data_IF_345901169547
#
_entry.id   IF_345901169547
#
_cell.length_a   1.000
_cell.length_b   1.000
_cell.length_c   1.000
_cell.angle_alpha   90.00
_cell.angle_beta   90.00
_cell.angle_gamma   90.00
#
_symmetry.space_group_name_H-M   'P 1'
#
loop_
_entity.id
_entity.type
_entity.pdbx_description
1 polymer ?
#
# COMPACT_ATOMS: atom_id res chain seq x y z
N UNK A 1 -29.73 -11.42 -16.73
CA UNK A 1 -29.69 -10.97 -17.56
C UNK A 1 -29.22 -9.97 -18.78
N UNK A 2 -28.75 -8.97 -18.21
CA UNK A 2 -28.36 -7.94 -18.76
C UNK A 2 -26.57 -8.45 -19.37
N UNK A 3 -25.93 -9.08 -18.44
CA UNK A 3 -24.58 -8.94 -18.92
C UNK A 3 -24.40 -10.34 -18.60
N UNK A 4 -24.86 -11.76 -19.11
CA UNK A 4 -24.41 -13.05 -18.17
C UNK A 4 -22.87 -13.40 -18.76
N UNK A 5 -22.09 -12.84 -19.67
CA UNK A 5 -20.62 -12.77 -19.97
C UNK A 5 -19.93 -11.35 -19.29
N UNK A 6 -19.90 -11.17 -18.55
CA UNK A 6 -19.49 -10.02 -18.26
C UNK A 6 -18.67 -10.42 -16.97
N UNK A 7 -16.85 -10.15 -17.35
CA UNK A 7 -15.61 -10.48 -16.14
C UNK A 7 -15.82 -9.65 -15.18
N UNK A 8 -15.79 -9.91 -13.91
CA UNK A 8 -15.72 -9.29 -12.68
C UNK A 8 -14.70 -9.70 -12.51
N UNK A 9 -13.73 -8.47 -12.44
CA UNK A 9 -11.97 -7.81 -11.90
C UNK A 9 -12.28 -7.09 -10.27
N UNK A 10 -12.19 -7.97 -9.66
CA UNK A 10 -12.37 -8.03 -8.13
C UNK A 10 -11.32 -7.26 -7.23
N UNK A 11 -10.88 -5.87 -6.67
CA UNK A 11 -10.18 -6.24 -5.71
C UNK A 11 -10.01 -6.63 -4.29
N UNK A 12 -9.51 -7.75 -4.44
CA UNK A 12 -8.92 -8.48 -2.67
C UNK A 12 -7.82 -7.89 -1.90
N UNK A 13 -7.47 -8.33 -1.56
CA UNK A 13 -5.87 -8.11 -0.59
C UNK A 13 -5.33 -9.04 -0.20
N UNK A 14 -3.55 -8.92 -0.48
CA UNK A 14 -2.82 -9.87 0.11
C UNK A 14 -2.77 -9.70 1.46
N UNK A 15 -3.84 -9.15 2.21
CA UNK A 15 -4.23 -9.54 3.78
C UNK A 15 -4.46 -10.40 3.86
N UNK A 16 -5.82 -11.09 2.89
CA UNK A 16 -6.36 -12.29 3.29
C UNK A 16 -5.15 -13.49 3.70
N UNK A 17 -4.48 -13.81 2.97
CA UNK A 17 -3.33 -15.12 3.58
C UNK A 17 -2.98 -14.74 4.78
N UNK A 18 -2.62 -13.43 5.28
CA UNK A 18 -2.22 -13.05 6.73
C UNK A 18 -0.50 -13.80 6.19
N UNK A 19 0.11 -14.16 7.73
CA UNK A 19 1.37 -14.54 7.49
C UNK A 19 2.28 -15.90 7.96
N UNK A 20 1.25 -16.64 7.06
CA UNK A 20 2.28 -18.30 7.64
C UNK A 20 3.37 -18.30 7.35
N UNK A 21 4.08 -19.55 7.87
CA UNK A 21 5.49 -20.19 7.62
C UNK A 21 5.37 -21.10 6.49
N UNK A 22 5.02 -20.66 5.66
CA UNK A 22 4.79 -21.35 4.19
C UNK A 22 5.33 -20.44 2.69
N UNK A 23 5.83 -20.05 1.66
CA UNK A 23 5.55 -19.54 0.57
C UNK A 23 3.69 -19.17 0.65
N UNK A 24 2.98 -17.96 0.06
CA UNK A 24 2.29 -17.60 -0.39
C UNK A 24 2.01 -17.72 -1.89
N UNK A 25 1.01 -18.54 -2.33
CA UNK A 25 0.59 -19.10 -3.33
C UNK A 25 -0.31 -17.92 -4.09
N UNK A 26 -0.25 -18.01 -5.68
CA UNK A 26 -1.48 -16.95 -6.07
C UNK A 26 -2.87 -17.82 -5.82
N UNK A 27 -3.61 -17.45 -4.53
CA UNK A 27 -4.95 -18.29 -4.37
C UNK A 27 -4.97 -19.41 -4.33
N UNK A 28 -4.16 -20.60 -4.50
CA UNK A 28 -4.56 -21.55 -4.80
C UNK A 28 -3.03 -22.60 -3.87
N UNK A 29 -3.27 -23.62 -3.51
CA UNK A 29 -2.26 -24.74 -3.18
C UNK A 29 -2.59 -26.23 -3.61
N UNK A 30 -1.21 -26.82 -3.89
CA UNK A 30 -1.70 -28.16 -4.35
C UNK A 30 -0.71 -28.60 -2.92
N UNK A 31 -1.44 -29.41 -2.71
CA UNK A 31 -1.36 -30.50 -1.16
C UNK A 31 -1.06 -31.54 -1.61
N UNK A 32 -0.08 -32.90 -0.65
CA UNK A 32 -0.55 -34.10 -1.08
C UNK A 32 -0.30 -34.36 0.61
N UNK A 33 -1.56 -34.70 1.25
CA UNK A 33 -2.07 -35.67 2.54
C UNK A 33 -2.50 -36.66 2.82
N UNK A 34 -2.48 -37.39 3.22
CA UNK A 34 -2.49 -39.04 3.44
C UNK A 34 -2.87 -39.74 2.35
N UNK A 35 -1.47 -39.44 1.61
CA UNK A 35 -1.13 -40.37 0.18
C UNK A 35 -2.45 -39.83 -0.99
N UNK A 36 -3.25 -38.74 -0.70
CA UNK A 36 -3.64 -38.03 -1.60
C UNK A 36 -3.32 -36.19 -2.08
N UNK A 37 -3.30 -36.20 -3.35
CA UNK A 37 -2.99 -35.02 -3.62
C UNK A 37 -4.69 -34.35 -4.35
N UNK A 38 -4.54 -33.16 -4.02
CA UNK A 38 -5.92 -32.30 -4.12
C UNK A 38 -4.86 -30.34 -4.54
N UNK A 39 -5.76 -29.81 -5.65
CA UNK A 39 -5.46 -28.14 -5.66
C UNK A 39 -6.34 -27.43 -4.70
N UNK A 40 -6.21 -27.10 -3.61
CA UNK A 40 -7.46 -26.05 -2.91
C UNK A 40 -6.78 -24.93 -2.76
N UNK A 41 -8.11 -24.06 -2.04
CA UNK A 41 -7.28 -22.44 -1.88
C UNK A 41 -7.06 -22.26 -0.56
N UNK A 42 -5.98 -21.42 -0.88
CA UNK A 42 -5.10 -21.27 -0.02
C UNK A 42 -6.01 -21.10 1.48
N UNK A 43 -5.23 -21.67 2.74
CA UNK A 43 -5.55 -21.16 3.75
C UNK A 43 -4.97 -19.54 3.96
N UNK A 44 -6.42 -19.63 4.31
CA UNK A 44 -6.56 -17.31 4.55
C UNK A 44 -6.81 -17.25 6.09
N UNK A 45 -6.04 -16.47 6.69
CA UNK A 45 -5.88 -15.86 7.70
C UNK A 45 -5.55 -14.39 7.89
N UNK A 46 -6.91 -13.71 7.87
CA UNK A 46 -7.06 -11.84 8.05
C UNK A 46 -6.79 -11.53 8.96
N UNK A 47 -5.75 -10.04 9.24
CA UNK A 47 -5.95 -9.59 10.52
C UNK A 47 -6.69 -8.47 10.36
N UNK A 48 -7.96 -8.17 9.75
CA UNK A 48 -8.98 -7.18 10.70
C UNK A 48 -9.99 -7.49 10.01
N UNK A 49 -11.25 -6.91 10.39
CA UNK A 49 -12.70 -6.96 9.72
C UNK A 49 -12.47 -6.59 8.64
N UNK A 50 -12.12 -5.18 7.95
CA UNK A 50 -11.46 -5.29 6.44
C UNK A 50 -11.22 -6.46 5.38
N UNK A 51 -9.51 -6.83 6.50
CA UNK A 51 -9.44 -8.12 5.52
C UNK A 51 -10.26 -9.31 5.40
N UNK A 52 -11.16 -9.67 6.30
CA UNK A 52 -11.97 -10.72 6.70
C UNK A 52 -12.94 -9.90 5.48
N UNK A 53 -13.76 -8.86 5.71
CA UNK A 53 -14.52 -8.92 4.13
C UNK A 53 -14.42 -8.81 3.55
N UNK A 54 -12.85 -8.89 2.40
CA UNK A 54 -12.10 -9.50 1.35
C UNK A 54 -12.61 -10.84 1.12
N UNK A 55 -12.18 -11.57 2.34
CA UNK A 55 -12.09 -13.48 2.49
C UNK A 55 -13.89 -13.84 2.02
N UNK A 56 -14.76 -12.85 2.75
CA UNK A 56 -16.07 -13.31 2.52
C UNK A 56 -16.26 -13.03 0.55
N UNK A 57 -15.87 -11.68 0.01
CA UNK A 57 -16.14 -11.99 -1.25
C UNK A 57 -15.17 -13.21 -1.70
N UNK A 58 -14.27 -12.69 -1.56
CA UNK A 58 -13.64 -14.15 -2.34
C UNK A 58 -14.14 -15.25 -2.46
N UNK A 59 -14.69 -16.21 -0.89
CA UNK A 59 -15.33 -17.06 -1.17
C UNK A 59 -16.84 -16.86 -2.24
N UNK A 60 -17.62 -15.85 -2.20
CA UNK A 60 -18.66 -15.94 -2.21
C UNK A 60 -18.81 -15.93 -4.06
N UNK A 61 -17.01 -15.13 -4.77
CA UNK A 61 -17.35 -15.41 -6.04
C UNK A 61 -16.62 -16.77 -6.17
N UNK A 62 -16.04 -17.02 -5.65
CA UNK A 62 -15.54 -18.62 -6.02
C UNK A 62 -16.55 -19.19 -6.53
N UNK A 63 -17.09 -19.54 -5.18
CA UNK A 63 -18.65 -20.49 -4.89
C UNK A 63 -19.43 -20.21 -6.61
N UNK A 64 -19.84 -18.51 -7.03
CA UNK A 64 -20.56 -18.34 -7.98
C UNK A 64 -20.18 -18.63 -9.28
N UNK A 65 -18.22 -18.60 -9.13
CA UNK A 65 -17.94 -19.25 -10.57
C UNK A 65 -18.16 -20.46 -10.95
N UNK A 66 -17.84 -21.16 -9.81
CA UNK A 66 -18.29 -23.07 -9.23
C UNK A 66 -19.83 -23.25 -9.97
N UNK A 67 -20.73 -22.33 -9.63
CA UNK A 67 -21.96 -22.68 -9.30
C UNK A 67 -23.00 -21.89 -10.65
N UNK A 68 -22.21 -21.11 -11.04
CA UNK A 68 -23.51 -20.56 -11.92
C UNK A 68 -22.49 -20.17 -13.06
N UNK A 69 -21.33 -20.75 -13.29
CA UNK A 69 -20.13 -20.19 -14.43
C UNK A 69 -19.93 -18.77 -14.78
N UNK A 70 -19.73 -18.12 -13.32
CA UNK A 70 -19.09 -16.68 -13.67
C UNK A 70 -17.52 -16.11 -13.73
N UNK A 71 -17.65 -15.66 -14.76
CA UNK A 71 -16.07 -15.36 -15.25
C UNK A 71 -15.42 -14.16 -13.97
N UNK A 72 -14.39 -14.48 -13.08
CA UNK A 72 -14.00 -13.77 -12.23
C UNK A 72 -11.84 -13.70 -12.32
N UNK A 73 -11.48 -12.34 -12.15
CA UNK A 73 -10.42 -12.05 -11.49
C UNK A 73 -10.32 -11.52 -10.66
N UNK A 74 -9.46 -12.08 -9.35
CA UNK A 74 -9.29 -11.47 -7.94
C UNK A 74 -7.98 -10.49 -7.99
N UNK A 75 -7.90 -9.63 -7.54
CA UNK A 75 -6.63 -9.07 -7.56
C UNK A 75 -6.28 -8.66 -5.80
N UNK A 76 -5.44 -9.86 -5.74
CA UNK A 76 -5.26 -9.63 -4.30
C UNK A 76 -3.76 -8.40 -4.14
N UNK A 77 -4.24 -7.52 -4.04
CA UNK A 77 -3.42 -6.62 -4.16
C UNK A 77 -2.53 -5.92 -2.91
N UNK A 78 -1.43 -5.78 -3.40
CA UNK A 78 -0.25 -5.24 -1.97
C UNK A 78 -1.07 -3.91 -1.57
N UNK A 79 0.20 -3.44 -1.37
CA UNK A 79 -0.12 -1.76 -0.62
C UNK A 79 0.33 -0.61 -1.42
N UNK A 80 -0.42 0.29 -2.12
CA UNK A 80 -0.24 1.05 -3.16
C UNK A 80 0.57 2.06 -2.71
N UNK A 81 1.56 2.75 -3.17
CA UNK A 81 2.04 4.03 -3.30
C UNK A 81 2.59 4.46 -4.49
N UNK A 82 2.45 6.23 -3.95
CA UNK A 82 2.00 7.52 -4.80
C UNK A 82 1.22 7.80 -5.30
N UNK A 83 0.75 8.64 -6.06
CA UNK A 83 -0.16 9.22 -6.62
C UNK A 83 -0.34 10.25 -7.88
N UNK A 84 0.49 9.76 -8.46
CA UNK A 84 0.72 10.20 -10.20
C UNK A 84 0.77 9.16 -10.96
N UNK A 85 0.18 9.39 -12.24
CA UNK A 85 -0.27 8.39 -13.33
C UNK A 85 -0.41 9.53 -14.49
N UNK A 86 0.18 9.00 -15.45
CA UNK A 86 -0.12 10.07 -16.77
C UNK A 86 -1.02 10.69 -16.80
N UNK A 87 -2.63 9.82 -16.91
CA UNK A 87 -3.75 10.48 -16.85
C UNK A 87 -3.40 12.13 -16.00
N UNK A 88 -3.63 11.47 -14.26
CA UNK A 88 -3.45 12.33 -13.34
C UNK A 88 -2.84 13.35 -13.50
N UNK A 89 -1.83 13.37 -14.57
CA UNK A 89 -1.05 14.61 -15.21
C UNK A 89 -1.38 15.88 -15.77
N UNK A 90 -2.58 15.08 -16.56
CA UNK A 90 -2.90 15.76 -17.91
C UNK A 90 -3.57 17.38 -16.99
N UNK A 91 -4.19 17.44 -16.12
CA UNK A 91 -4.44 18.71 -15.66
C UNK A 91 -4.71 18.47 -14.08
N UNK A 92 -4.65 19.81 -13.28
CA UNK A 92 -4.31 19.80 -12.33
C UNK A 92 -5.48 19.49 -11.26
N UNK A 93 -6.88 19.48 -12.14
CA UNK A 93 -7.92 19.00 -12.08
C UNK A 93 -8.16 17.44 -11.61
N UNK A 94 -7.42 16.96 -12.30
CA UNK A 94 -7.71 15.28 -12.32
C UNK A 94 -6.94 14.83 -10.85
N UNK A 95 -6.25 15.08 -10.41
CA UNK A 95 -5.06 14.92 -9.23
C UNK A 95 -6.38 13.73 -8.76
N UNK A 96 -5.34 13.06 -8.13
CA UNK A 96 -6.27 11.91 -7.01
C UNK A 96 -5.95 12.51 -5.62
N UNK A 97 -6.58 11.91 -5.01
CA UNK A 97 -6.60 11.52 -3.37
C UNK A 97 -5.08 11.33 -2.74
N UNK A 98 -4.65 11.65 -1.92
CA UNK A 98 -3.21 11.41 -1.00
C UNK A 98 -3.25 11.63 -0.07
N UNK A 99 -3.39 10.24 1.06
CA UNK A 99 -4.13 10.04 2.27
C UNK A 99 -3.25 9.75 3.32
N UNK A 100 -2.81 10.14 4.16
CA UNK A 100 -1.82 10.45 5.09
C UNK A 100 -1.83 10.35 6.63
N UNK A 101 -3.32 10.42 6.89
CA UNK A 101 -3.82 10.23 8.31
C UNK A 101 -3.22 8.81 8.83
N UNK A 102 -4.00 8.44 10.20
CA UNK A 102 -3.51 7.05 10.76
C UNK A 102 -5.15 6.12 10.21
N UNK A 103 -5.94 6.81 9.48
CA UNK A 103 -6.80 5.29 9.32
C UNK A 103 -7.01 4.76 8.00
N UNK A 104 -6.90 6.17 7.07
CA UNK A 104 -6.86 5.81 5.36
C UNK A 104 -5.02 5.83 4.68
N UNK A 105 -4.37 6.47 5.74
CA UNK A 105 -2.89 6.61 5.21
C UNK A 105 -2.11 5.15 5.20
N UNK A 106 -1.46 4.86 3.94
CA UNK A 106 -0.45 3.70 3.79
C UNK A 106 0.88 3.57 4.50
N UNK A 107 1.74 2.84 4.52
CA UNK A 107 3.22 3.12 5.19
C UNK A 107 4.21 4.04 5.01
N UNK A 108 4.26 3.85 3.03
CA UNK A 108 5.31 4.57 2.26
C UNK A 108 4.68 6.11 2.10
N UNK A 109 3.31 6.09 1.87
CA UNK A 109 2.73 8.03 1.60
C UNK A 109 2.99 8.77 2.80
N UNK A 110 2.71 7.85 4.35
CA UNK A 110 2.54 8.31 5.32
C UNK A 110 4.63 9.14 5.48
N UNK A 111 5.17 8.12 5.28
CA UNK A 111 6.60 8.35 5.50
C UNK A 111 6.88 9.60 4.73
N UNK A 112 6.55 9.25 3.44
CA UNK A 112 6.99 10.76 2.58
C UNK A 112 6.33 11.75 3.54
N UNK A 113 4.98 12.17 3.74
CA UNK A 113 4.74 12.87 4.65
C UNK A 113 5.29 13.93 5.53
N UNK A 114 5.66 12.48 6.59
CA UNK A 114 6.33 12.97 7.88
C UNK A 114 7.74 13.35 7.92
N UNK A 115 8.52 12.41 6.37
CA UNK A 115 9.45 13.50 5.86
C UNK A 115 9.60 14.60 5.00
N UNK A 116 8.67 14.68 4.45
CA UNK A 116 8.21 16.47 3.80
C UNK A 116 8.34 17.42 4.97
N UNK A 117 7.95 17.40 5.96
CA UNK A 117 7.78 17.87 7.01
C UNK A 117 8.82 17.64 8.34
N UNK A 118 9.93 17.12 7.98
CA UNK A 118 11.21 17.38 8.64
C UNK A 118 10.59 16.57 10.33
N UNK A 119 9.37 15.64 10.02
CA UNK A 119 9.02 14.85 11.30
C UNK A 119 9.62 13.45 11.37
N UNK A 120 9.97 13.20 12.65
CA UNK A 120 10.46 11.34 12.37
C UNK A 120 9.25 10.25 12.02
N UNK A 121 9.98 9.69 11.08
CA UNK A 121 9.25 8.09 10.50
C UNK A 121 8.18 7.45 11.62
N UNK A 122 7.65 7.04 11.28
CA UNK A 122 6.73 6.04 12.92
C UNK A 122 6.69 5.07 12.67
N UNK A 123 7.53 3.61 13.03
CA UNK A 123 7.09 2.66 13.04
C UNK A 123 6.53 2.20 13.89
N UNK A 124 5.60 1.30 13.71
CA UNK A 124 4.97 0.39 14.47
C UNK A 124 5.32 -0.85 15.42
N UNK A 125 5.65 -1.34 16.57
CA UNK A 125 6.34 -2.38 16.81
C UNK A 125 7.56 -2.02 16.41
N UNK A 126 8.39 -3.42 16.71
CA UNK A 126 9.84 -4.06 15.74
C UNK A 126 10.11 -3.49 14.44
N UNK A 127 8.75 -3.10 13.69
CA UNK A 127 9.02 -2.65 12.39
C UNK A 127 9.50 -3.79 10.96
N UNK A 128 9.45 -4.86 11.41
CA UNK A 128 9.59 -6.53 10.81
C UNK A 128 8.00 -6.92 10.30
N UNK A 129 7.14 -6.13 10.18
CA UNK A 129 5.93 -6.58 9.23
C UNK A 129 6.31 -6.57 7.84
N UNK A 130 6.57 -7.45 7.38
CA UNK A 130 6.32 -7.12 5.63
C UNK A 130 5.11 -7.84 4.79
N UNK A 131 5.17 -6.81 3.25
CA UNK A 131 4.12 -6.97 2.58
C UNK A 131 4.53 -6.43 1.14
N UNK A 132 3.46 -7.17 0.82
CA UNK A 132 4.26 -6.38 -0.74
C UNK A 132 3.41 -5.35 -1.25
N UNK A 133 4.01 -4.49 -2.14
CA UNK A 133 3.95 -3.43 -2.61
C UNK A 133 3.98 -2.82 -4.05
N UNK A 134 3.59 -1.65 -4.81
CA UNK A 134 3.52 -1.25 -5.44
C UNK A 134 2.99 -0.01 -6.08
N UNK A 135 3.37 0.57 -7.44
CA UNK A 135 3.51 2.05 -7.29
C UNK A 135 1.85 1.91 -7.99
N UNK A 136 1.28 3.02 -7.97
CA UNK A 136 -0.22 3.25 -8.39
C UNK A 136 -0.30 3.40 -9.57
N UNK A 137 0.32 3.47 -10.56
CA UNK A 137 0.80 2.84 -12.22
C UNK A 137 0.51 2.07 -12.46
N UNK A 138 1.23 0.70 -11.58
CA UNK A 138 1.07 -0.94 -11.57
C UNK A 138 -0.13 -1.09 -10.85
N UNK A 139 -0.60 -0.03 -10.52
CA UNK A 139 -2.41 -0.55 -10.12
C UNK A 139 -3.36 -0.58 -11.40
N UNK A 140 -3.10 0.53 -12.20
CA UNK A 140 -3.92 0.73 -13.73
C UNK A 140 -3.64 -0.14 -14.15
N UNK A 141 -2.31 -0.27 -14.52
CA UNK A 141 -1.72 -1.45 -15.66
C UNK A 141 -1.96 -2.76 -15.48
N UNK A 142 -2.01 -3.47 -13.93
CA UNK A 142 -2.38 -4.71 -13.89
C UNK A 142 -4.35 -4.35 -14.02
N UNK A 143 -5.01 -3.87 -13.38
CA UNK A 143 -6.42 -3.85 -13.70
C UNK A 143 -6.66 -3.83 -15.33
N UNK A 144 -5.72 -3.32 -15.98
CA UNK A 144 -5.67 -3.14 -17.75
C UNK A 144 -5.75 -4.78 -18.01
N UNK A 145 -4.65 -5.14 -17.69
CA UNK A 145 -3.98 -6.66 -18.31
C UNK A 145 -5.14 -8.26 -17.36
N UNK A 146 -5.17 -7.52 -16.25
CA UNK A 146 -6.86 -8.60 -16.34
C UNK A 146 -8.17 -8.44 -17.18
N UNK A 147 -8.34 -7.38 -17.62
CA UNK A 147 -9.17 -6.57 -18.74
C UNK A 147 -8.91 -7.26 -20.13
N UNK A 148 -8.08 -7.18 -20.72
CA UNK A 148 -7.38 -7.29 -22.14
C UNK A 148 -7.33 -9.09 -21.66
N UNK A 149 -6.72 -9.60 -21.09
CA UNK A 149 -6.94 -11.33 -20.67
C UNK A 149 -7.87 -11.83 -19.78
N UNK A 150 -9.18 -11.54 -20.17
CA UNK A 150 -10.74 -12.03 -19.48
C UNK A 150 -10.10 -13.18 -18.61
N UNK A 151 -10.90 -13.78 -17.71
CA UNK A 151 -11.40 -15.29 -17.18
C UNK A 151 -12.01 -15.75 -18.15
N UNK A 152 -11.89 -17.54 -18.31
CA UNK A 152 -12.90 -18.20 -19.22
C UNK A 152 -14.18 -18.27 -18.17
N UNK A 153 -14.88 -19.19 -18.51
CA UNK A 153 -16.43 -18.85 -18.18
C UNK A 153 -16.28 -20.03 -17.06
N UNK A 154 -16.30 -20.36 -15.84
CA UNK A 154 -16.75 -20.74 -14.83
C UNK A 154 -15.38 -20.67 -13.98
N UNK A 155 -14.66 -19.58 -14.42
CA UNK A 155 -12.91 -20.02 -13.84
C UNK A 155 -12.96 -18.87 -12.68
N UNK A 156 -12.00 -18.80 -11.98
CA UNK A 156 -11.99 -18.48 -10.30
C UNK A 156 -10.32 -18.09 -10.59
N UNK A 157 -10.04 -17.03 -11.57
CA UNK A 157 -8.49 -16.72 -11.00
C UNK A 157 -8.49 -15.70 -9.78
N UNK A 158 -7.20 -15.67 -9.68
CA UNK A 158 -6.38 -15.54 -8.52
C UNK A 158 -5.06 -14.65 -8.96
N UNK A 159 -4.80 -13.54 -8.87
CA UNK A 159 -3.27 -12.60 -8.43
C UNK A 159 -2.84 -12.06 -7.46
N UNK A 160 -1.67 -12.35 -7.11
CA UNK A 160 -0.88 -11.53 -6.45
C UNK A 160 -0.57 -10.14 -6.78
N UNK A 161 -1.21 -8.75 -6.69
CA UNK A 161 -1.03 -7.83 -7.31
C UNK A 161 0.07 -6.94 -6.54
N UNK A 162 1.14 -7.69 -6.42
CA UNK A 162 2.47 -6.44 -5.87
C UNK A 162 3.60 -6.45 -7.01
N UNK A 163 4.40 -5.90 -7.00
CA UNK A 163 5.70 -5.50 -7.59
C UNK A 163 7.27 -5.66 -6.40
N UNK A 164 6.99 -5.59 -5.06
CA UNK A 164 8.29 -5.74 -4.18
C UNK A 164 7.96 -6.22 -3.44
N UNK A 165 8.82 -7.26 -2.43
CA UNK A 165 8.28 -6.87 -0.84
C UNK A 165 9.31 -6.02 0.05
N UNK A 166 8.73 -5.54 1.28
CA UNK A 166 9.35 -4.73 2.00
C UNK A 166 8.96 -4.51 3.12
N UNK A 167 9.58 -4.89 4.32
CA UNK A 167 9.23 -4.43 5.71
C UNK A 167 9.13 -2.96 5.85
N UNK A 168 8.31 -3.28 7.09
CA UNK A 168 8.06 -1.50 7.49
C UNK A 168 9.35 -0.59 7.56
N UNK A 169 9.87 -1.40 8.12
CA UNK A 169 11.21 -0.73 9.27
C UNK A 169 12.31 -0.55 7.50
N UNK A 170 12.94 -1.18 6.60
CA UNK A 170 12.97 -1.77 5.31
C UNK A 170 12.44 0.18 4.54
N UNK A 171 11.19 0.15 4.28
CA UNK A 171 10.50 0.96 4.11
C UNK A 171 11.18 2.66 4.65
N UNK A 172 11.53 2.68 6.01
CA UNK A 172 11.65 3.70 6.78
C UNK A 172 13.24 4.24 6.53
N UNK A 173 13.96 3.19 6.07
CA UNK A 173 15.51 3.18 5.89
C UNK A 173 15.07 3.95 4.51
N UNK A 174 14.72 3.34 3.28
CA UNK A 174 14.53 3.90 2.10
C UNK A 174 14.37 5.51 2.50
N UNK A 175 13.41 5.70 2.67
CA UNK A 175 13.22 7.02 3.02
C UNK A 175 14.28 7.85 3.57
N UNK A 176 14.66 7.85 4.64
CA UNK A 176 15.42 8.66 5.61
C UNK A 176 16.76 8.33 4.51
N UNK A 177 17.27 7.59 3.76
CA UNK A 177 18.84 7.51 2.77
C UNK A 177 18.46 8.48 1.81
N UNK A 178 16.64 8.36 1.43
CA UNK A 178 16.53 9.10 0.03
C UNK A 178 16.93 10.57 0.80
N UNK A 179 16.17 10.79 1.55
CA UNK A 179 16.36 12.26 2.52
C UNK A 179 17.92 12.73 2.52
N UNK A 180 18.79 11.96 3.30
CA UNK A 180 20.40 12.14 3.41
C UNK A 180 20.82 12.18 2.07
N UNK A 181 20.32 12.05 1.43
CA UNK A 181 21.16 11.85 -0.82
C UNK A 181 20.96 13.47 -0.46
N UNK A 182 19.99 14.11 0.04
CA UNK A 182 19.69 15.57 -0.29
C UNK A 182 20.15 16.12 1.01
N UNK A 183 21.08 15.95 2.32
CA UNK A 183 21.65 16.22 3.04
C UNK A 183 20.49 16.56 4.54
N UNK A 184 19.24 16.19 4.31
CA UNK A 184 18.59 16.18 4.79
C UNK A 184 18.61 14.96 6.55
N UNK A 185 18.44 15.10 7.49
CA UNK A 185 18.80 14.47 8.73
C UNK A 185 16.99 14.10 8.88
N UNK A 186 16.41 12.56 8.89
CA UNK A 186 15.37 11.88 9.19
C UNK A 186 15.41 10.61 10.30
N UNK A 187 15.06 11.34 11.41
CA UNK A 187 15.05 9.78 12.62
C UNK A 187 13.83 9.15 12.25
N UNK A 188 13.92 7.89 12.83
CA UNK A 188 12.96 6.72 13.09
C UNK A 188 12.57 6.54 14.10
N UNK A 189 11.59 6.69 14.83
CA UNK A 189 10.75 6.32 15.81
C UNK A 189 9.92 4.78 16.16
N UNK A 190 10.28 4.01 16.75
CA UNK A 190 9.27 3.09 17.08
C UNK A 190 8.10 3.50 17.97
N UNK A 191 7.21 3.17 17.93
CA UNK A 191 5.38 3.63 18.24
C UNK A 191 4.99 1.93 19.07
N UNK A 192 4.28 1.91 20.11
CA UNK A 192 3.62 0.74 20.20
C UNK A 192 2.58 0.29 19.71
N UNK A 193 2.69 -0.64 19.00
CA UNK A 193 1.60 -1.03 17.73
C UNK A 193 0.41 -1.05 17.80
N UNK A 194 -0.55 -0.15 17.39
CA UNK A 194 -2.11 -0.28 17.60
C UNK A 194 -2.65 -1.55 17.34
N UNK A 195 -1.93 -2.24 16.63
CA UNK A 195 -2.54 -3.47 15.42
C UNK A 195 -2.05 -4.58 16.29
N UNK A 196 -2.90 -6.25 16.38
CA UNK A 196 -2.78 -6.97 16.89
C UNK A 196 -2.28 -7.93 15.30
N UNK A 197 -0.79 -7.58 15.18
CA UNK A 197 0.10 -8.38 14.05
C UNK A 197 1.45 -9.07 14.69
N UNK A 198 2.05 -9.96 13.51
CA UNK A 198 3.16 -10.58 13.50
C UNK A 198 4.28 -9.08 13.71
N UNK A 199 5.15 -8.87 14.29
CA UNK A 199 5.93 -7.70 14.24
C UNK A 199 7.62 -8.41 13.51
N UNK A 200 7.65 -9.74 13.74
CA UNK A 200 8.62 -10.65 12.83
C UNK A 200 7.98 -11.51 12.48
N UNK A 201 8.33 -11.81 11.07
CA UNK A 201 7.63 -13.08 10.77
C UNK A 201 8.38 -13.44 8.77
N UNK A 202 8.33 -14.88 8.29
CA UNK A 202 8.22 -15.51 7.73
C UNK A 202 7.58 -14.88 6.48
N UNK A 203 7.93 -14.15 5.15
CA UNK A 203 6.88 -13.64 4.20
C UNK A 203 7.80 -13.89 2.79
N UNK A 204 7.58 -15.09 2.10
CA UNK A 204 7.65 -14.87 0.88
C UNK A 204 6.61 -15.64 -0.21
N UNK A 205 5.62 -14.28 -0.99
CA UNK A 205 4.27 -14.26 -1.79
C UNK A 205 4.86 -14.47 -3.30
N UNK A 206 4.70 -15.80 -3.57
CA UNK A 206 4.65 -15.23 -5.09
C UNK A 206 3.85 -14.52 -5.99
N UNK A 207 4.02 -14.07 -7.34
CA UNK A 207 3.07 -13.24 -7.88
C UNK A 207 3.47 -12.96 -9.44
N UNK A 208 3.75 -14.19 -10.21
CA UNK A 208 4.46 -14.21 -11.03
C UNK A 208 3.10 -14.02 -12.49
N UNK A 209 2.02 -14.38 -12.13
CA UNK A 209 0.93 -14.05 -13.16
C UNK A 209 0.77 -12.92 -13.88
N UNK A 210 0.98 -11.69 -13.16
CA UNK A 210 0.25 -10.52 -13.95
C UNK A 210 2.15 -10.12 -14.76
N UNK A 211 2.90 -10.77 -14.04
CA UNK A 211 4.21 -10.86 -15.07
C UNK A 211 4.38 -11.54 -16.47
N UNK A 212 3.71 -12.50 -16.24
CA UNK A 212 3.77 -13.37 -17.39
C UNK A 212 2.62 -12.59 -18.15
N UNK A 213 1.61 -12.32 -17.94
CA UNK A 213 0.48 -11.02 -19.26
C UNK A 213 1.44 -10.11 -18.91
N UNK A 214 2.78 -9.68 -19.16
CA UNK A 214 3.42 -8.76 -19.80
C UNK A 214 3.22 -7.35 -18.66
N UNK A 215 3.40 -7.50 -17.53
CA UNK A 215 3.12 -6.25 -16.60
C UNK A 215 5.00 -5.73 -16.71
N UNK A 216 4.96 -4.54 -17.11
CA UNK A 216 6.27 -3.93 -16.62
C UNK A 216 6.32 -2.91 -15.60
N UNK A 217 7.10 -3.06 -14.58
CA UNK A 217 6.58 -2.95 -13.77
C UNK A 217 7.79 -1.81 -12.84
N UNK A 218 7.04 -0.78 -11.85
CA UNK A 218 7.77 0.79 -11.40
C UNK A 218 8.13 -0.04 -10.80
N UNK A 219 9.38 -0.23 -10.19
CA UNK A 219 10.19 -0.42 -9.06
C UNK A 219 10.45 0.67 -8.21
N UNK A 220 10.39 0.41 -6.50
CA UNK A 220 10.40 1.56 -5.76
C UNK A 220 12.09 2.03 -5.90
N UNK A 221 12.64 3.38 -6.75
CA UNK A 221 13.38 3.65 -7.08
C UNK A 221 13.22 5.04 -5.88
N UNK A 222 14.98 5.54 -5.63
CA UNK A 222 15.17 6.71 -4.91
C UNK A 222 14.46 8.18 -5.20
N UNK A 223 14.39 7.70 -6.65
CA UNK A 223 13.87 9.31 -7.65
C UNK A 223 12.29 9.46 -7.44
N UNK A 224 11.43 8.02 -6.94
CA UNK A 224 10.25 7.89 -6.89
C UNK A 224 9.89 8.61 -5.43
N UNK A 225 10.43 8.11 -4.75
CA UNK A 225 10.76 8.77 -3.43
C UNK A 225 10.32 10.30 -3.43
N UNK A 226 11.62 10.69 -3.61
CA UNK A 226 11.95 12.22 -4.25
C UNK A 226 10.99 12.81 -4.53
N UNK A 227 10.18 12.17 -5.83
CA UNK A 227 9.13 13.18 -6.56
C UNK A 227 7.69 12.63 -5.50
N UNK A 228 7.63 11.72 -4.63
CA UNK A 228 6.29 11.83 -3.74
C UNK A 228 6.64 13.06 -2.58
N UNK A 229 7.77 13.22 -2.00
CA UNK A 229 8.30 13.89 -1.25
C UNK A 229 8.33 15.38 -1.91
N UNK A 230 8.67 15.81 -3.04
CA UNK A 230 8.46 16.88 -3.44
C UNK A 230 7.23 17.44 -3.72
N UNK A 231 6.29 16.50 -4.45
CA UNK A 231 4.69 16.72 -4.01
C UNK A 231 4.19 17.22 -2.95
N UNK A 232 4.29 16.55 -1.90
CA UNK A 232 4.04 16.62 -0.45
C UNK A 232 4.72 17.63 -0.13
N UNK A 233 6.00 18.72 -0.02
CA UNK A 233 6.14 19.30 0.15
C UNK A 233 5.56 21.12 -0.11
N UNK A 234 5.04 20.69 -1.97
CA UNK A 234 4.32 21.78 -2.57
C UNK A 234 2.70 21.74 -1.52
N UNK A 235 1.94 21.29 -1.02
CA UNK A 235 0.85 21.00 -0.09
C UNK A 235 1.13 20.61 1.13
N UNK A 236 2.38 21.06 1.57
CA UNK A 236 2.79 21.03 3.22
C UNK A 236 1.89 21.86 4.00
N UNK A 237 1.51 22.90 4.18
CA UNK A 237 0.75 23.75 4.39
C UNK A 237 -0.69 23.26 4.78
N UNK A 238 -1.42 21.83 3.96
CA UNK A 238 -2.68 21.43 3.56
C UNK A 238 -2.78 20.76 4.67
N UNK A 239 -1.49 19.98 5.70
CA UNK A 239 -1.44 18.94 6.01
C UNK A 239 -1.40 19.38 7.58
N UNK A 240 -3.06 18.60 8.29
CA UNK A 240 -3.20 18.50 9.51
C UNK A 240 -2.08 17.83 10.22
N UNK A 241 -1.13 18.46 11.29
CA UNK A 241 -0.06 17.52 12.17
C UNK A 241 -1.05 16.60 13.12
N UNK A 242 -2.16 17.13 13.69
CA UNK A 242 -2.98 16.25 14.65
C UNK A 242 -3.17 14.27 13.70
N UNK A 243 -3.41 14.60 12.52
CA UNK A 243 -3.92 13.62 11.75
C UNK A 243 -2.57 12.37 11.57
N UNK A 244 -1.51 13.76 11.35
CA UNK A 244 -0.26 12.44 11.30
C UNK A 244 0.34 11.86 12.35
N UNK A 245 0.08 12.69 13.54
CA UNK A 245 0.41 11.96 15.07
C UNK A 245 -0.16 10.80 15.04
N UNK A 246 -0.34 10.40 16.48
CA UNK A 246 -0.17 8.60 16.96
C UNK A 246 -1.39 8.17 16.11
N UNK A 247 -1.46 6.61 16.27
CA UNK A 247 -2.40 6.00 15.99
C UNK A 247 -3.44 6.45 16.73
N UNK A 248 -4.90 6.56 16.42
CA UNK A 248 -6.21 6.44 17.35
C UNK A 248 -7.07 5.95 16.92
N UNK A 249 -6.56 4.04 16.70
CA UNK A 249 -7.48 3.19 16.78
C UNK A 249 -6.78 2.21 17.39
N UNK A 250 -6.54 1.33 18.77
CA UNK A 250 -6.08 0.41 18.72
C UNK A 250 -7.04 -1.02 19.00
N UNK A 251 -6.59 -2.08 17.88
CA UNK A 251 -7.38 -3.02 17.79
C UNK A 251 -7.87 -4.20 19.22
N UNK A 252 -7.12 -3.68 20.30
CA UNK A 252 -7.85 -4.39 21.28
C UNK A 252 -8.74 -3.45 22.37
N UNK A 253 -8.86 -2.44 21.84
CA UNK A 253 -9.52 -1.06 22.72
C UNK A 253 -10.35 -0.65 22.04
N UNK A 254 -10.32 -0.58 20.91
CA UNK A 254 -11.22 0.44 20.00
C UNK A 254 -10.23 1.84 19.88
N UNK A 255 -11.39 2.55 19.59
CA UNK A 255 -11.05 4.31 19.26
C UNK A 255 -10.27 5.10 20.44
N UNK A 256 -9.05 5.26 20.44
CA UNK A 256 -8.49 5.97 21.87
C UNK A 256 -8.67 7.37 22.31
N UNK A 257 -8.29 7.52 23.25
CA UNK A 257 -8.51 8.96 23.96
C UNK A 257 -8.56 10.61 22.66
N UNK A 258 -7.38 10.37 21.98
CA UNK A 258 -6.95 10.88 20.94
C UNK A 258 -8.20 10.98 19.86
N UNK A 259 -8.78 9.48 19.85
CA UNK A 259 -10.05 9.83 19.08
C UNK A 259 -11.11 10.83 19.20
N UNK A 260 -11.40 10.94 20.68
CA UNK A 260 -12.41 11.60 21.31
C UNK A 260 -12.07 12.67 21.49
N UNK A 261 -11.11 13.07 21.02
CA UNK A 261 -10.75 15.04 21.56
C UNK A 261 -11.41 15.28 20.05
N UNK A 262 -12.40 16.46 20.16
CA UNK A 262 -12.53 17.33 18.72
C UNK A 262 -11.42 18.28 18.43
N UNK A 263 -10.90 18.47 16.87
CA UNK A 263 -9.76 19.31 16.82
C UNK A 263 -9.84 20.93 17.89
N UNK A 264 -9.10 20.79 18.61
CA UNK A 264 -9.07 22.49 19.04
C UNK A 264 -8.49 23.01 17.76
N UNK A 265 -8.69 24.24 17.08
CA UNK A 265 -8.04 24.66 16.41
C UNK A 265 -7.03 25.09 17.06
N UNK A 266 -5.87 24.44 16.38
CA UNK A 266 -4.34 25.26 16.38
C UNK A 266 -3.97 25.98 16.21
N UNK A 267 -3.93 26.98 16.74
CA UNK A 267 -3.25 28.66 15.84
C UNK A 267 -2.17 27.92 15.31
N UNK A 268 -2.14 28.22 13.63
CA UNK A 268 -0.96 27.98 12.87
C UNK A 268 0.12 28.10 13.22
N UNK A 269 1.17 27.42 12.88
CA UNK A 269 2.60 27.50 12.87
C UNK A 269 2.39 27.18 11.45
N UNK A 270 2.45 27.95 10.21
CA UNK A 270 2.73 27.22 9.04
C UNK A 270 4.23 26.45 8.81
N UNK A 271 3.46 24.99 8.64
CA UNK A 271 4.48 24.05 8.28
C UNK A 271 5.32 24.71 7.02
N UNK A 272 6.65 24.74 6.71
CA UNK A 272 7.67 25.51 6.48
C UNK A 272 8.38 24.05 5.33
N UNK A 273 8.23 24.23 4.29
CA UNK A 273 8.74 23.78 3.01
C UNK A 273 10.68 23.22 3.62
N UNK A 274 11.27 22.34 4.04
CA UNK A 274 12.45 22.01 3.74
C UNK A 274 13.39 21.85 2.95
N UNK A 275 12.78 21.47 1.34
CA UNK A 275 13.85 21.58 0.19
C UNK A 275 13.86 22.95 -0.45
N UNK A 276 12.88 23.56 -0.53
CA UNK A 276 12.76 25.00 -1.15
C UNK A 276 13.54 25.92 -0.57
N UNK A 277 13.78 25.96 0.16
CA UNK A 277 14.96 26.47 1.17
C UNK A 277 16.37 26.27 1.03
N UNK A 278 16.80 24.57 0.47
CA UNK A 278 18.19 24.01 0.29
C UNK A 278 18.22 25.14 -1.23
N UNK A 279 17.13 25.02 -2.49
CA UNK A 279 17.19 24.90 -4.13
C UNK A 279 17.58 26.84 -4.26
N UNK A 280 16.63 26.96 -3.11
CA UNK A 280 17.12 28.92 -2.96
C UNK A 280 18.25 29.19 -2.58
N UNK A 281 18.55 28.54 -1.50
CA UNK A 281 20.22 28.77 -0.87
C UNK A 281 20.88 28.79 -2.18
N UNK A 282 21.35 27.56 -2.88
CA UNK A 282 21.83 27.28 -3.78
C UNK A 282 21.60 28.25 -5.39
N UNK A 283 20.48 28.99 -5.47
CA UNK A 283 20.07 30.12 -6.27
C UNK A 283 20.75 31.19 -6.06
N UNK A 284 20.86 31.52 -4.46
CA UNK A 284 21.80 33.33 -4.48
C UNK A 284 22.88 32.73 -4.58
N UNK A 285 24.06 31.18 -3.79
CA UNK A 285 25.07 31.64 -3.74
C UNK A 285 25.38 31.69 -5.73
N UNK A 286 24.92 30.93 -6.38
CA UNK A 286 25.15 31.12 -8.17
C UNK A 286 24.96 32.43 -8.45
N UNK A 287 24.28 33.64 -7.75
CA UNK A 287 24.23 34.81 -8.17
C UNK A 287 25.32 35.55 -7.65
N UNK A 288 25.78 35.28 -6.93
CA UNK A 288 27.11 36.10 -6.05
C UNK A 288 28.44 35.74 -6.60
N UNK A 289 28.34 34.99 -7.81
CA UNK A 289 29.86 35.00 -7.97
C UNK A 289 29.87 34.93 -9.64
#
# INVERSE_FOLDING_TARGET
DHAPKAHLIKLGTMGEYGTPNIDIEEGFLTITHNGRQDRLPFPMQPGSFYHLSKLHDSHNIQFACRIWGLRATDLHQGVVYGNHTDDVAMDPGLSTRFDYDAIWGTVLNRFCVQAALGLPLTVYGKGGQTRGFLDIRDTVACVRLALENPATEGEYRVFNQFTEQFSVKTLAEKVRDARAAHGLTTSIVHLPNPRVEREEHYYNAKHQKLLDLGLQPHYLGDTLIESVIDIVERHASRVDPVELEQPNVDWRRGGTANWRRRPVVVSSKTPSPTVARAREKERRVAQTR
#
